data_IF_935745902851
#
_entry.id   IF_935745902851
#
_cell.length_a   1.000
_cell.length_b   1.000
_cell.length_c   1.000
_cell.angle_alpha   90.00
_cell.angle_beta   90.00
_cell.angle_gamma   90.00
#
_symmetry.space_group_name_H-M   'P 1'
#
loop_
_entity.id
_entity.type
_entity.pdbx_description
1 polymer ?
#
# COMPACT_ATOMS: atom_id res chain seq x y z
N UNK A 1 -8.95 -10.80 -1.41
CA UNK A 1 -7.87 -10.63 -2.84
C UNK A 1 -7.28 -11.68 -2.25
N UNK A 2 -6.42 -11.84 -0.96
CA UNK A 2 -5.34 -13.11 -0.63
C UNK A 2 -6.11 -14.46 -0.92
N UNK A 3 -6.95 -14.78 -0.36
CA UNK A 3 -7.57 -16.02 -0.21
C UNK A 3 -8.18 -15.95 -1.64
N UNK A 4 -8.38 -14.89 -2.91
CA UNK A 4 -8.63 -15.36 -4.50
C UNK A 4 -7.16 -15.95 -4.94
N UNK A 5 -6.36 -15.40 -4.82
CA UNK A 5 -4.96 -15.83 -4.65
C UNK A 5 -4.20 -16.85 -4.57
N UNK A 6 -4.77 -17.61 -2.88
CA UNK A 6 -4.62 -18.90 -2.86
C UNK A 6 -5.58 -19.95 -3.73
N UNK A 7 -6.70 -19.95 -3.71
CA UNK A 7 -7.43 -20.60 -4.46
C UNK A 7 -7.00 -20.71 -6.13
N UNK A 8 -6.40 -19.99 -6.35
CA UNK A 8 -5.86 -19.71 -8.33
C UNK A 8 -4.78 -20.23 -7.88
N UNK A 9 -4.04 -20.07 -6.69
CA UNK A 9 -1.90 -20.48 -7.05
C UNK A 9 -1.99 -21.76 -7.43
N UNK A 10 -0.98 -22.84 -8.39
CA UNK A 10 -0.96 -23.60 -8.72
C UNK A 10 0.82 -24.06 -7.39
N UNK A 11 0.24 -23.66 -6.74
CA UNK A 11 1.00 -23.85 -5.20
C UNK A 11 1.96 -22.69 -4.80
N UNK A 12 2.74 -23.06 -3.47
CA UNK A 12 3.48 -21.83 -3.14
C UNK A 12 4.61 -21.50 -3.06
N UNK A 13 5.37 -20.58 -2.50
CA UNK A 13 6.70 -20.73 -3.17
C UNK A 13 7.47 -20.62 -1.66
N UNK A 14 8.20 -21.17 -1.88
CA UNK A 14 9.65 -21.25 -0.37
C UNK A 14 9.83 -19.63 0.13
N UNK A 15 9.69 -18.94 -0.40
CA UNK A 15 10.14 -17.15 -0.33
C UNK A 15 9.92 -16.91 1.09
N UNK A 16 8.12 -17.46 1.31
CA UNK A 16 7.25 -16.27 2.36
C UNK A 16 6.51 -17.63 2.49
N UNK A 17 5.96 -17.46 4.36
CA UNK A 17 4.82 -18.60 4.71
C UNK A 17 3.75 -18.48 3.88
N UNK A 18 2.73 -19.48 2.92
CA UNK A 18 1.71 -19.26 1.93
C UNK A 18 2.10 -18.29 0.65
N UNK A 19 3.40 -18.38 0.05
CA UNK A 19 3.87 -17.26 -0.52
C UNK A 19 3.02 -17.47 -2.12
N UNK A 20 2.50 -16.77 -2.76
CA UNK A 20 1.34 -16.53 -3.90
C UNK A 20 2.72 -16.72 -4.87
N UNK A 21 2.75 -17.51 -6.03
CA UNK A 21 3.77 -17.06 -7.12
C UNK A 21 4.05 -16.17 -8.05
N UNK A 22 5.24 -15.36 -8.50
CA UNK A 22 4.78 -14.28 -9.32
C UNK A 22 4.06 -14.58 -10.25
N UNK A 23 3.93 -15.50 -11.23
CA UNK A 23 2.94 -15.72 -12.18
C UNK A 23 1.27 -15.51 -11.98
N UNK A 24 1.03 -16.49 -10.75
CA UNK A 24 -0.43 -16.12 -10.44
C UNK A 24 -0.65 -14.95 -9.72
N UNK A 25 0.08 -13.57 -9.49
CA UNK A 25 0.33 -12.91 -9.09
C UNK A 25 -0.18 -11.59 -10.01
N UNK A 26 0.68 -12.19 -11.23
CA UNK A 26 0.65 -10.82 -12.37
C UNK A 26 -0.28 -11.21 -13.42
N UNK A 27 -0.93 -12.69 -13.27
CA UNK A 27 -2.33 -13.23 -13.77
C UNK A 27 -3.49 -12.34 -13.59
N UNK A 28 -3.24 -12.09 -12.08
CA UNK A 28 -4.08 -11.43 -11.15
C UNK A 28 -3.99 -9.80 -11.05
N UNK A 29 -3.24 -8.92 -11.87
CA UNK A 29 -3.11 -7.82 -12.06
C UNK A 29 -1.91 -6.83 -11.46
N UNK A 30 -1.01 -8.06 -11.33
CA UNK A 30 0.17 -7.45 -10.25
C UNK A 30 0.85 -6.35 -10.92
N UNK A 31 1.59 -5.37 -10.41
CA UNK A 31 2.94 -4.55 -11.58
C UNK A 31 3.82 -5.26 -11.88
N UNK A 32 3.81 -4.91 -13.18
CA UNK A 32 4.91 -5.97 -13.81
C UNK A 32 5.22 -4.60 -15.54
N UNK A 33 6.54 -3.82 -15.52
CA UNK A 33 6.26 -3.04 -16.12
C UNK A 33 6.08 -3.24 -17.82
N UNK A 34 6.64 -4.92 -18.48
CA UNK A 34 5.97 -5.06 -19.73
C UNK A 34 4.75 -5.00 -20.07
N UNK A 35 3.77 -5.44 -18.90
CA UNK A 35 2.37 -5.65 -19.24
C UNK A 35 1.87 -4.24 -19.33
N UNK A 36 2.87 -2.93 -18.17
CA UNK A 36 2.20 -1.30 -18.47
C UNK A 36 1.88 -1.12 -19.70
N UNK A 37 3.76 -1.44 -20.22
CA UNK A 37 3.77 -1.03 -21.49
C UNK A 37 2.68 -1.32 -22.79
N UNK A 38 2.64 -2.08 -22.18
CA UNK A 38 1.18 -3.08 -23.27
C UNK A 38 0.22 -2.14 -23.39
N UNK A 39 -0.20 -1.39 -22.61
CA UNK A 39 -1.26 -0.70 -21.95
C UNK A 39 -2.34 -1.16 -20.94
N UNK A 40 -1.91 -2.01 -20.10
CA UNK A 40 -2.41 -2.51 -18.65
C UNK A 40 -2.52 -2.05 -17.90
N UNK A 41 -2.81 -0.69 -18.01
CA UNK A 41 -2.66 0.62 -17.07
C UNK A 41 -3.84 0.16 -15.65
N UNK A 42 -4.38 -0.95 -15.54
CA UNK A 42 -5.30 -1.31 -14.58
C UNK A 42 -3.85 -1.96 -13.54
N UNK A 43 -2.89 -2.53 -13.90
CA UNK A 43 -1.98 -2.72 -13.01
C UNK A 43 -0.89 -1.58 -12.24
N UNK A 44 -1.66 -0.60 -12.13
CA UNK A 44 -1.29 0.78 -11.29
C UNK A 44 -2.33 0.59 -9.97
N UNK A 45 -2.98 -0.25 -10.15
CA UNK A 45 -4.20 0.08 -9.01
C UNK A 45 -4.81 -1.32 -8.37
N UNK A 46 -4.75 -2.41 -9.65
CA UNK A 46 -4.65 -3.63 -8.74
C UNK A 46 -3.53 -4.40 -7.57
N UNK A 47 -2.39 -4.17 -7.75
CA UNK A 47 -1.23 -4.40 -6.75
C UNK A 47 -1.66 -3.81 -5.19
N UNK A 48 -2.51 -2.93 -5.51
CA UNK A 48 -2.53 -2.13 -4.09
C UNK A 48 -3.45 -3.47 -3.19
N UNK A 49 -4.21 -4.01 -3.59
CA UNK A 49 -5.35 -4.90 -2.82
C UNK A 49 -4.57 -6.53 -2.82
N UNK A 50 -3.41 -6.84 -3.63
CA UNK A 50 -2.91 -7.77 -4.15
C UNK A 50 -1.85 -8.44 -3.06
N UNK A 51 -1.70 -9.91 -2.47
CA UNK A 51 -0.71 -9.79 -1.14
C UNK A 51 0.52 -10.86 -1.77
N UNK A 52 1.22 -10.74 -1.38
CA UNK A 52 2.49 -11.98 -1.46
C UNK A 52 2.45 -12.88 -0.99
N UNK A 53 2.13 -12.85 -0.13
CA UNK A 53 1.69 -13.80 0.98
C UNK A 53 1.11 -13.51 2.46
N UNK A 54 1.05 -14.65 3.35
CA UNK A 54 0.32 -14.62 4.80
C UNK A 54 0.88 -13.49 5.13
N UNK A 55 2.31 -13.23 5.92
CA UNK A 55 2.63 -12.64 6.64
C UNK A 55 2.94 -10.80 6.04
N UNK A 56 3.33 -11.06 4.66
CA UNK A 56 2.58 -10.09 4.06
C UNK A 56 1.61 -8.77 4.24
N UNK A 57 0.04 -9.75 4.39
CA UNK A 57 -1.06 -9.21 4.46
C UNK A 57 -1.52 -8.94 6.07
N UNK A 58 -0.83 -9.69 6.66
CA UNK A 58 -0.67 -9.48 8.09
C UNK A 58 0.12 -7.87 8.76
N UNK A 59 1.16 -7.96 8.24
CA UNK A 59 2.33 -6.79 8.09
C UNK A 59 1.40 -5.33 7.87
N UNK A 60 0.84 -5.53 6.74
CA UNK A 60 0.35 -4.20 5.88
C UNK A 60 -0.87 -3.88 6.19
N UNK A 61 -1.67 -4.79 7.23
CA UNK A 61 -3.45 -4.59 7.92
C UNK A 61 -2.72 -4.21 9.32
N UNK A 62 -2.15 -4.32 10.30
CA UNK A 62 -1.38 -3.87 11.32
C UNK A 62 -1.05 -2.51 10.78
N UNK A 63 -0.34 -2.15 10.36
CA UNK A 63 0.32 -1.06 9.96
C UNK A 63 -0.83 0.09 9.62
N UNK A 64 -1.76 -0.71 8.22
CA UNK A 64 -3.26 -0.01 7.80
C UNK A 64 -3.57 0.88 8.96
N UNK A 65 -3.87 -0.62 10.29
CA UNK A 65 -5.01 -0.36 11.46
C UNK A 65 -4.36 0.93 12.05
N UNK A 66 -2.69 0.82 12.39
CA UNK A 66 -2.40 2.01 13.23
C UNK A 66 -2.30 3.32 12.26
N UNK A 67 -1.60 3.41 11.32
CA UNK A 67 -1.81 4.54 10.29
C UNK A 67 -3.25 5.29 10.26
N UNK A 68 -4.52 4.29 9.69
CA UNK A 68 -5.41 4.50 9.03
C UNK A 68 -6.42 5.01 10.33
N UNK A 69 -6.05 4.67 11.51
CA UNK A 69 -6.65 5.33 12.58
C UNK A 69 -6.54 6.63 12.81
N UNK A 70 -5.08 7.11 12.77
CA UNK A 70 -4.61 8.47 12.33
C UNK A 70 -5.42 9.08 11.53
N UNK A 71 -5.30 8.62 10.10
CA UNK A 71 -5.83 9.36 9.19
C UNK A 71 -7.27 9.55 9.37
N UNK A 72 -7.94 8.73 9.89
CA UNK A 72 -9.50 8.51 9.73
C UNK A 72 -9.87 9.58 11.25
N UNK A 73 -9.36 10.07 11.86
CA UNK A 73 -9.44 10.98 13.25
C UNK A 73 -9.13 12.28 12.60
N UNK A 74 -8.36 12.31 11.28
CA UNK A 74 -7.56 13.73 10.68
C UNK A 74 -8.52 14.69 9.71
N UNK A 75 -8.90 13.73 9.03
CA UNK A 75 -9.68 13.68 7.63
C UNK A 75 -10.92 13.17 7.01
N UNK A 76 -11.07 11.90 8.09
CA UNK A 76 -12.21 11.14 7.84
C UNK A 76 -12.51 10.04 6.73
N UNK A 77 -13.00 9.34 6.89
CA UNK A 77 -12.83 7.96 5.94
C UNK A 77 -12.52 7.51 4.75
N UNK A 78 -13.39 8.74 4.25
CA UNK A 78 -13.74 8.75 2.57
C UNK A 78 -12.15 8.77 1.88
N UNK A 79 -12.32 10.19 2.64
CA UNK A 79 -10.78 11.37 2.36
C UNK A 79 -9.54 10.31 2.52
N UNK A 80 -9.41 9.84 3.40
CA UNK A 80 -8.44 8.49 3.53
C UNK A 80 -8.77 7.42 2.82
N UNK A 81 -9.43 6.92 2.04
CA UNK A 81 -9.81 6.16 1.72
C UNK A 81 -9.07 6.95 -0.25
N UNK A 82 -9.73 7.96 -0.25
CA UNK A 82 -8.96 8.37 -1.77
C UNK A 82 -7.50 8.89 -1.78
N UNK A 83 -7.32 9.55 -0.79
CA UNK A 83 -5.54 9.21 -0.27
C UNK A 83 -4.81 8.34 -0.35
N UNK A 84 -5.22 7.19 0.42
CA UNK A 84 -4.67 5.43 0.20
C UNK A 84 -4.72 5.09 -1.36
N UNK A 85 -5.40 5.11 -1.92
CA UNK A 85 -5.21 5.03 -3.75
C UNK A 85 -4.64 5.80 -4.20
N UNK A 86 -4.79 7.06 -4.06
CA UNK A 86 -3.65 7.94 -4.81
C UNK A 86 -2.59 7.80 -4.27
N UNK A 87 -2.07 7.19 -2.79
CA UNK A 87 -0.91 7.25 -2.90
C UNK A 87 -0.30 5.66 -3.48
N UNK A 88 -1.23 4.99 -3.09
CA UNK A 88 -0.94 3.43 -3.93
C UNK A 88 -0.70 3.52 -5.21
N UNK A 89 -1.56 4.29 -6.22
CA UNK A 89 -1.24 4.26 -7.35
C UNK A 89 0.30 5.18 -8.14
N UNK A 90 0.45 5.94 -7.03
CA UNK A 90 1.78 6.83 -7.30
C UNK A 90 2.77 6.17 -6.80
N UNK A 91 3.05 5.61 -5.80
CA UNK A 91 3.81 4.43 -5.71
C UNK A 91 4.34 3.24 -6.68
N UNK A 92 3.27 2.44 -6.95
CA UNK A 92 3.06 1.62 -8.08
C UNK A 92 3.96 2.28 -9.61
N UNK A 93 3.12 3.51 -9.62
CA UNK A 93 4.16 4.64 -10.76
C UNK A 93 5.25 4.55 -10.41
N UNK A 94 6.33 5.06 -9.72
CA UNK A 94 7.48 5.31 -8.92
C UNK A 94 8.31 4.16 -9.10
N UNK A 95 7.70 2.87 -8.46
CA UNK A 95 8.17 1.92 -8.79
C UNK A 95 8.62 1.42 -9.95
N UNK A 96 7.50 1.61 -10.64
CA UNK A 96 7.61 1.08 -12.22
C UNK A 96 8.79 2.60 -12.82
N UNK A 97 8.72 2.95 -12.45
CA UNK A 97 9.99 3.92 -13.22
C UNK A 97 11.33 3.58 -12.83
N UNK A 98 11.53 2.85 -12.00
CA UNK A 98 12.82 2.74 -10.73
C UNK A 98 13.07 1.06 -11.29
N UNK A 99 12.35 0.13 -10.91
CA UNK A 99 12.87 -0.82 -11.18
C UNK A 99 11.24 -1.85 -11.79
N UNK A 100 11.70 -3.05 -12.48
CA UNK A 100 11.14 -3.96 -13.44
C UNK A 100 10.62 -5.06 -12.30
N UNK A 101 11.06 -5.16 -11.65
CA UNK A 101 10.20 -6.04 -10.30
C UNK A 101 9.31 -6.56 -10.39
N UNK A 102 8.62 -7.50 -10.74
CA UNK A 102 7.08 -8.11 -10.33
C UNK A 102 6.65 -7.76 -9.10
N UNK A 103 5.63 -6.79 -8.92
CA UNK A 103 5.80 -6.40 -7.02
C UNK A 103 3.91 -6.65 -7.12
N UNK A 104 3.63 -6.28 -5.88
CA UNK A 104 2.10 -6.67 -5.54
C UNK A 104 1.98 -6.19 -3.75
N UNK A 105 1.21 -5.28 -3.60
CA UNK A 105 1.06 -5.08 -2.24
C UNK A 105 0.54 -3.61 -1.80
N UNK A 106 0.23 -3.83 -0.68
CA UNK A 106 -0.88 -2.59 0.01
C UNK A 106 0.74 -1.69 0.14
N UNK A 107 1.75 -1.92 0.39
CA UNK A 107 3.02 -1.14 1.20
C UNK A 107 3.31 -0.23 0.58
N UNK A 108 3.05 -0.10 -0.90
CA UNK A 108 3.21 1.24 -1.65
C UNK A 108 2.19 2.58 -1.19
N UNK A 109 0.72 2.55 -0.92
CA UNK A 109 0.04 3.45 -0.80
C UNK A 109 0.26 3.60 1.10
N UNK A 110 0.96 2.21 2.03
CA UNK A 110 1.35 2.51 3.30
C UNK A 110 2.49 3.57 3.16
N UNK A 111 3.61 3.41 2.48
CA UNK A 111 4.78 3.87 2.44
C UNK A 111 4.54 5.40 2.19
N UNK A 112 3.44 5.85 1.13
CA UNK A 112 2.79 7.43 1.10
C UNK A 112 2.11 8.23 1.79
N UNK A 113 1.08 7.36 2.93
CA UNK A 113 0.25 7.73 4.27
C UNK A 113 1.88 7.88 5.45
N UNK A 114 2.50 7.05 4.99
CA UNK A 114 3.63 7.57 5.80
C UNK A 114 4.36 8.79 5.84
N UNK A 115 4.77 8.59 4.79
CA UNK A 115 5.43 10.24 4.19
C UNK A 115 4.33 11.29 4.26
N UNK A 116 3.12 10.89 3.68
CA UNK A 116 2.25 12.21 3.62
C UNK A 116 2.17 12.97 5.35
N UNK A 117 1.89 12.33 6.20
CA UNK A 117 1.85 12.12 7.60
C UNK A 117 3.14 13.22 7.87
N UNK A 118 4.14 12.65 7.77
CA UNK A 118 5.53 13.66 8.26
C UNK A 118 5.56 14.81 7.84
N UNK A 119 5.09 14.58 5.88
CA UNK A 119 5.04 16.02 5.59
C UNK A 119 4.24 17.05 5.89
N UNK A 120 3.29 16.31 6.52
CA UNK A 120 1.96 17.32 7.45
C UNK A 120 2.47 17.27 8.88
N UNK A 121 3.22 16.68 9.75
CA UNK A 121 4.05 17.13 10.79
C UNK A 121 5.30 18.17 10.34
N UNK A 122 5.93 18.34 9.46
CA UNK A 122 6.97 19.34 8.90
C UNK A 122 6.21 20.54 8.90
N UNK A 123 5.01 20.47 7.81
CA UNK A 123 4.80 21.83 7.71
C UNK A 123 4.19 22.39 8.60
N UNK A 124 2.99 21.58 9.92
CA UNK A 124 2.12 22.09 10.71
C UNK A 124 3.00 21.83 12.02
N UNK A 125 4.52 22.17 11.73
CA UNK A 125 5.23 21.53 13.53
C UNK A 125 5.07 22.87 14.16
N UNK A 126 4.99 24.31 13.94
CA UNK A 126 4.88 25.14 14.99
C UNK A 126 3.24 25.49 15.19
N UNK A 127 2.80 25.30 14.36
CA UNK A 127 1.17 25.64 14.51
C UNK A 127 0.19 24.45 15.61
N UNK A 128 1.02 22.96 15.44
CA UNK A 128 0.77 22.20 16.52
C UNK A 128 1.08 22.42 17.82
N UNK A 129 2.23 23.51 18.27
CA UNK A 129 2.44 23.48 19.46
C UNK A 129 1.11 24.49 20.24
N UNK A 130 0.45 24.86 20.11
CA UNK A 130 -0.73 25.53 20.40
C UNK A 130 -2.20 24.77 20.73
N UNK A 131 -1.51 23.21 19.69
CA UNK A 131 -2.76 22.28 19.80
C UNK A 131 -2.37 21.01 20.35
N UNK A 132 -2.07 21.03 22.26
CA UNK A 132 -2.07 19.62 22.43
C UNK A 132 -2.15 18.17 22.17
N UNK A 133 -3.77 18.27 21.77
CA UNK A 133 -4.33 17.18 21.37
C UNK A 133 -4.20 16.52 20.01
N UNK A 134 -3.58 17.27 19.22
CA UNK A 134 -3.59 16.52 17.78
C UNK A 134 -1.79 15.48 18.11
N UNK A 135 -0.90 16.61 18.94
CA UNK A 135 0.44 16.04 19.07
C UNK A 135 0.13 14.50 19.83
N UNK A 136 -0.56 14.82 20.70
CA UNK A 136 -0.39 13.53 21.53
C UNK A 136 -1.03 12.89 20.47
N UNK A 137 -2.07 12.49 19.70
CA UNK A 137 -2.35 11.68 18.80
C UNK A 137 -1.45 10.95 17.62
N UNK A 138 -0.40 11.58 17.45
CA UNK A 138 0.77 11.39 16.29
C UNK A 138 2.16 10.92 16.95
N UNK A 139 2.31 11.27 18.29
CA UNK A 139 3.22 10.80 19.13
C UNK A 139 3.32 9.73 20.38
N UNK A 140 1.93 9.15 20.33
CA UNK A 140 1.76 7.56 21.48
C UNK A 140 1.94 6.37 20.27
#
# INVERSE_FOLDING_TARGET
MFIISIIMTDGFTDDAFLGIKAKTLCKLGAKDVDLIQQGQIHRFVLPIILHVGFLHIVNNSVFLLVIGSIYEVLIGPLRFLAVYIVAGIGGNLLSALSNDTISAGASTSLSGLAGGLLAFLVVNWVAMESTKQIRCCLLC
#
